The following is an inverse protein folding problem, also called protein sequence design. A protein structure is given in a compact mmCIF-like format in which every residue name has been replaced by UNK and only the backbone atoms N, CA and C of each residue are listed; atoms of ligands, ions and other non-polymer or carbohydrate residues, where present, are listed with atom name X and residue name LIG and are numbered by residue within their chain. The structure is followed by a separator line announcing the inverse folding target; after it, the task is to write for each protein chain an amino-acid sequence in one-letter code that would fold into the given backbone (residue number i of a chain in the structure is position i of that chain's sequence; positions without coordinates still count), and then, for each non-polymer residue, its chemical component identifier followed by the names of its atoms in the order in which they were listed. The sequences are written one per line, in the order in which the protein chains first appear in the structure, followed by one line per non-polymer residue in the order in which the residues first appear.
data_IF_548998386984
#
_entry.id   IF_548998386984
#
_cell.length_a   1.000
_cell.length_b   1.000
_cell.length_c   1.000
_cell.angle_alpha   90.00
_cell.angle_beta   90.00
_cell.angle_gamma   90.00
#
_symmetry.space_group_name_H-M   'P 1'
#
loop_
_entity.id
_entity.type
_entity.pdbx_description
1 polymer ?
#
# COMPACT_ATOMS: atom_id res chain seq x y z
N UNK A 1 6.35 16.08 -4.43
CA UNK A 1 5.86 14.57 -4.03
C UNK A 1 6.33 13.80 -4.57
N UNK A 2 7.01 13.47 -5.95
CA UNK A 2 7.49 12.57 -6.40
C UNK A 2 8.84 12.33 -6.25
N UNK A 3 9.69 14.00 -5.95
CA UNK A 3 10.91 13.88 -5.37
C UNK A 3 11.10 13.64 -3.92
N UNK A 4 9.97 13.78 -3.18
CA UNK A 4 9.80 13.62 -2.10
C UNK A 4 10.21 12.20 -1.90
N UNK A 5 9.32 11.72 -2.19
CA UNK A 5 9.50 10.01 -2.32
C UNK A 5 10.60 9.40 -2.70
N UNK A 6 11.27 9.98 -3.68
CA UNK A 6 12.47 9.42 -4.75
C UNK A 6 13.73 9.72 -3.23
N UNK A 7 13.74 10.56 -2.69
CA UNK A 7 14.39 11.31 -1.77
C UNK A 7 14.59 10.01 -0.21
N UNK A 8 12.96 9.53 0.15
CA UNK A 8 13.22 8.39 1.08
C UNK A 8 13.29 7.22 0.60
N UNK A 9 13.00 6.98 -0.91
CA UNK A 9 13.49 5.39 -1.48
C UNK A 9 14.99 5.51 -1.32
N UNK A 10 15.70 6.74 -1.82
CA UNK A 10 17.53 6.93 -1.69
C UNK A 10 18.05 6.50 -0.50
N UNK A 11 17.31 7.24 0.36
CA UNK A 11 17.52 6.86 2.19
C UNK A 11 17.47 5.65 2.73
N UNK A 12 16.23 5.11 2.46
CA UNK A 12 15.41 3.59 3.25
C UNK A 12 16.38 2.49 1.92
N UNK A 13 16.54 2.75 0.96
CA UNK A 13 16.97 1.37 -0.38
C UNK A 13 16.32 0.54 -0.07
N UNK A 14 14.82 0.41 -0.15
CA UNK A 14 13.97 -0.97 -0.10
C UNK A 14 14.31 -1.31 -1.05
N UNK A 15 13.58 -3.06 -1.17
CA UNK A 15 13.56 -3.83 -2.28
C UNK A 15 12.54 -3.58 -2.66
N UNK A 16 11.33 -4.03 -2.12
CA UNK A 16 9.95 -3.78 -1.95
C UNK A 16 9.07 -2.50 -1.13
N UNK A 17 7.90 -1.73 -2.20
CA UNK A 17 7.37 -0.82 -1.65
C UNK A 17 5.80 -1.01 -1.74
N UNK A 18 4.71 -0.85 -0.87
CA UNK A 18 3.87 -1.08 -0.64
C UNK A 18 2.99 -0.13 -0.91
N UNK A 19 2.23 0.83 -1.80
CA UNK A 19 1.50 1.99 -1.61
C UNK A 19 0.04 0.93 -1.59
N UNK A 20 -0.57 2.11 -1.49
CA UNK A 20 -2.38 2.13 -1.97
C UNK A 20 -2.75 1.90 -3.19
N UNK A 21 -3.98 1.36 -3.27
CA UNK A 21 -4.67 1.64 -4.54
C UNK A 21 -4.79 3.04 -5.53
N UNK A 22 -4.54 2.77 -6.48
CA UNK A 22 -3.49 4.13 -7.55
C UNK A 22 -4.72 4.55 -8.44
N UNK A 23 -6.19 3.63 -8.71
CA UNK A 23 -7.18 3.10 -9.81
C UNK A 23 -7.67 4.15 -9.72
N UNK A 24 -8.51 4.51 -9.71
CA UNK A 24 -10.01 5.43 -10.08
C UNK A 24 -11.18 4.82 -8.97
N UNK A 25 -11.27 3.72 -8.63
CA UNK A 25 -12.34 2.87 -8.03
C UNK A 25 -11.79 2.32 -6.95
N UNK A 26 -12.38 1.84 -5.77
CA UNK A 26 -11.80 1.27 -4.86
C UNK A 26 -12.81 -0.13 -4.46
N UNK A 27 -12.42 -0.96 -4.84
CA UNK A 27 -13.13 -2.29 -5.05
C UNK A 27 -14.16 -2.88 -6.31
N UNK A 28 -15.35 -3.54 -6.37
CA UNK A 28 -16.26 -3.92 -7.53
C UNK A 28 -14.62 -4.88 -8.54
N UNK A 29 -15.41 -5.56 -8.96
CA UNK A 29 -14.85 -6.58 -10.39
C UNK A 29 -15.20 -5.59 -11.33
N UNK A 30 -14.49 -5.46 -12.09
CA UNK A 30 -14.28 -5.01 -13.60
C UNK A 30 -15.10 -3.58 -13.63
N UNK A 31 -14.73 -2.76 -12.89
CA UNK A 31 -14.79 -0.93 -12.62
C UNK A 31 -16.37 -0.80 -12.17
N UNK A 32 -17.26 -1.70 -11.31
CA UNK A 32 -17.69 -1.50 -10.24
C UNK A 32 -17.42 -1.20 -9.11
N UNK A 33 -16.83 -0.21 -8.33
CA UNK A 33 -16.44 0.21 -7.38
C UNK A 33 -16.88 1.47 -6.44
N UNK A 34 -16.64 1.91 -5.24
CA UNK A 34 -16.49 3.36 -5.17
C UNK A 34 -15.56 3.99 -5.65
N UNK A 35 -15.80 5.32 -5.80
CA UNK A 35 -14.54 6.28 -6.26
C UNK A 35 -13.40 6.73 -5.76
N UNK A 36 -12.62 6.34 -5.90
CA UNK A 36 -11.28 6.52 -4.71
C UNK A 36 -11.11 7.55 -4.45
N UNK A 37 -10.63 8.17 -3.43
CA UNK A 37 -10.30 9.52 -2.87
C UNK A 37 -9.16 9.98 -4.29
N UNK A 38 -8.98 11.32 -4.32
CA UNK A 38 -7.87 11.68 -4.98
C UNK A 38 -6.82 11.41 -4.28
N UNK A 39 -6.76 11.68 -3.09
CA UNK A 39 -5.15 11.79 -2.38
C UNK A 39 -4.27 10.23 -2.39
N UNK A 40 -5.35 8.71 -2.75
CA UNK A 40 -4.55 7.21 -2.87
C UNK A 40 -4.08 7.59 -4.37
N UNK A 41 -4.81 8.34 -5.32
CA UNK A 41 -4.84 7.69 -6.57
C UNK A 41 -3.82 9.07 -6.34
N UNK A 42 -3.52 10.15 -6.25
CA UNK A 42 -1.78 10.86 -6.27
C UNK A 42 -0.73 10.49 -5.82
N UNK A 43 -0.98 9.79 -4.39
CA UNK A 43 0.10 9.29 -3.80
C UNK A 43 0.71 8.07 -4.37
N UNK A 44 -0.40 6.87 -4.55
CA UNK A 44 0.00 5.64 -5.21
C UNK A 44 0.34 5.58 -6.64
N UNK A 45 0.20 6.85 -7.78
CA UNK A 45 0.85 7.03 -8.65
C UNK A 45 2.36 7.88 -8.65
N UNK A 46 2.55 8.37 -7.87
CA UNK A 46 3.71 9.06 -7.81
C UNK A 46 4.38 8.28 -6.59
N UNK A 47 3.95 7.21 -6.03
CA UNK A 47 4.93 6.09 -5.63
C UNK A 47 5.66 5.02 -6.85
N UNK A 48 4.68 4.57 -7.71
CA UNK A 48 5.09 3.82 -8.91
C UNK A 48 6.48 4.83 -9.56
N UNK A 49 5.95 5.96 -9.91
CA UNK A 49 6.73 6.76 -10.53
C UNK A 49 8.36 6.85 -9.61
N UNK A 50 8.18 7.20 -8.88
CA UNK A 50 9.29 7.38 -7.79
C UNK A 50 10.41 6.23 -7.63
N UNK A 51 9.47 5.01 -7.81
CA UNK A 51 10.61 3.70 -7.57
C UNK A 51 11.39 3.78 -9.01
N UNK A 52 11.39 4.36 -10.12
CA UNK A 52 12.21 4.65 -10.96
C UNK A 52 13.06 5.69 -11.07
N UNK A 53 12.63 7.29 -10.64
CA UNK A 53 12.73 8.11 -10.58
C UNK A 53 14.29 7.92 -9.40
N UNK A 54 14.22 7.31 -7.66
CA UNK A 54 14.91 6.97 -7.59
C UNK A 54 16.63 6.40 -7.87
N UNK A 55 16.48 5.53 -8.70
CA UNK A 55 17.61 5.28 -9.85
C UNK A 55 17.98 5.77 -10.47
N UNK A 56 17.49 6.74 -10.85
CA UNK A 56 18.27 7.55 -11.37
C UNK A 56 18.65 9.01 -11.60
N UNK A 57 20.40 9.06 -11.55
CA UNK A 57 20.95 10.71 -11.02
C UNK A 57 20.51 11.30 -11.56
N UNK A 58 20.15 11.26 -13.17
CA UNK A 58 19.51 13.25 -13.77
C UNK A 58 18.16 13.26 -13.44
N UNK A 59 17.16 12.32 -12.52
CA UNK A 59 16.16 12.59 -11.91
C UNK A 59 16.17 13.33 -10.49
N UNK A 60 15.58 14.72 -9.96
CA UNK A 60 15.60 15.27 -9.06
C UNK A 60 17.34 15.43 -8.72
N UNK A 61 18.59 16.38 -9.10
CA UNK A 61 19.89 15.94 -9.25
C UNK A 61 20.24 16.61 -8.03
N UNK A 62 19.02 17.94 -6.82
CA UNK A 62 19.59 18.27 -6.08
C UNK A 62 19.34 17.40 -4.87
N UNK A 63 18.79 16.23 -4.87
CA UNK A 63 18.80 14.83 -4.30
C UNK A 63 20.21 14.66 -3.74
N UNK A 64 21.21 14.73 -4.90
CA UNK A 64 22.92 14.14 -4.81
C UNK A 64 23.37 15.39 -4.34
N UNK A 65 23.65 16.78 -4.86
CA UNK A 65 24.42 17.43 -5.01
C UNK A 65 23.65 18.26 -3.27
N UNK A 66 22.63 18.34 -3.18
CA UNK A 66 22.01 19.17 -1.39
C UNK A 66 22.03 18.43 -0.42
N UNK A 67 21.78 17.05 -1.13
CA UNK A 67 20.99 16.28 0.11
C UNK A 67 22.19 15.01 0.63
N UNK A 68 23.26 14.60 -0.47
CA UNK A 68 24.04 13.59 -0.17
C UNK A 68 23.50 11.87 -0.76
N UNK A 69 21.82 12.28 -1.28
CA UNK A 69 21.45 10.66 -1.33
C UNK A 69 21.69 10.63 -2.70
N UNK A 70 22.33 9.29 -2.74
CA UNK A 70 22.74 8.48 -4.01
C UNK A 70 22.00 7.93 -4.77
N UNK A 71 21.76 7.75 -6.64
CA UNK A 71 20.68 6.67 -6.82
C UNK A 71 20.68 5.69 -5.95
N UNK A 72 19.38 5.06 -6.08
CA UNK A 72 18.94 3.42 -6.03
C UNK A 72 18.49 2.84 -6.88
N UNK A 73 18.96 1.96 -7.47
CA UNK A 73 18.40 1.37 -7.97
C UNK A 73 17.64 -0.18 -7.90
N UNK A 74 17.81 -0.54 -6.38
CA UNK A 74 17.91 -1.44 -5.65
C UNK A 74 16.46 -2.37 -5.30
N UNK A 75 14.83 -1.24 -5.90
CA UNK A 75 14.01 -1.21 -5.73
C UNK A 75 13.61 -2.60 -6.90
N UNK A 76 12.89 -3.67 -6.41
CA UNK A 76 12.75 -4.81 -7.07
C UNK A 76 11.08 -5.07 -7.43
N UNK A 77 10.41 -4.72 -6.28
CA UNK A 77 8.82 -4.41 -6.85
C UNK A 77 8.12 -3.93 -6.12
N UNK A 78 7.04 -2.93 -6.72
CA UNK A 78 5.89 -2.28 -5.99
C UNK A 78 4.69 -3.59 -5.44
N UNK A 79 4.41 -3.51 -5.04
CA UNK A 79 3.22 -4.29 -3.75
C UNK A 79 2.06 -3.13 -3.48
N UNK A 80 0.90 -2.81 -4.63
CA UNK A 80 -0.24 -1.86 -4.79
C UNK A 80 -1.01 -2.60 -3.64
N UNK A 81 -1.52 -2.17 -2.31
CA UNK A 81 -2.28 -3.11 -1.80
C UNK A 81 -3.92 -2.20 -1.76
N UNK A 82 -4.88 -3.29 -1.87
CA UNK A 82 -6.19 -2.44 -2.10
C UNK A 82 -6.63 -2.29 -3.64
N UNK A 83 -5.91 -3.24 -4.47
CA UNK A 83 -6.10 -2.79 -5.82
C UNK A 83 -7.30 -4.31 -6.00
N UNK A 84 -7.96 -3.91 -7.73
CA UNK A 84 -9.34 -4.48 -7.76
C UNK A 84 -8.42 -6.12 -9.03
N UNK A 85 -7.53 -5.72 -8.81
CA UNK A 85 -6.96 -6.74 -10.03
C UNK A 85 -5.54 -7.29 -9.24
N UNK A 86 -5.91 -7.79 -7.97
CA UNK A 86 -4.63 -8.49 -7.20
C UNK A 86 -4.08 -9.69 -7.96
N UNK A 87 -2.10 -9.74 -8.13
CA UNK A 87 -1.67 -10.86 -9.01
C UNK A 87 -1.09 -11.49 -7.88
N UNK A 88 -1.26 -11.51 -6.37
CA UNK A 88 0.04 -12.23 -5.45
C UNK A 88 -1.12 -12.08 -4.32
N UNK A 89 -0.53 -12.46 -3.35
CA UNK A 89 -1.29 -12.32 -1.80
C UNK A 89 -0.52 -12.88 -1.13
N UNK A 90 -0.34 -12.41 0.49
CA UNK A 90 0.62 -13.07 1.07
C UNK A 90 -0.51 -13.85 2.63
N UNK A 91 -0.07 -14.92 3.44
CA UNK A 91 -0.58 -15.13 4.22
C UNK A 91 -0.97 -14.59 5.89
N UNK A 92 -1.89 -14.07 5.99
CA UNK A 92 -2.50 -13.48 7.10
C UNK A 92 -2.13 -13.67 8.25
N UNK A 93 -2.34 -15.14 8.65
CA UNK A 93 -2.51 -15.90 9.90
C UNK A 93 -1.58 -15.15 10.73
N UNK A 94 -0.54 -15.49 10.55
CA UNK A 94 0.35 -14.99 11.84
C UNK A 94 0.57 -13.72 12.49
N UNK A 95 0.06 -12.68 11.21
CA UNK A 95 -0.16 -10.79 11.49
C UNK A 95 -1.62 -10.70 12.78
N UNK A 96 -2.07 -10.95 12.07
CA UNK A 96 -3.70 -10.75 12.54
C UNK A 96 -4.09 -10.32 13.41
N UNK A 97 -4.33 -10.66 14.59
CA UNK A 97 -4.10 -10.26 15.90
C UNK A 97 -3.38 -9.14 15.97
N UNK A 98 -1.96 -8.83 15.53
CA UNK A 98 -0.92 -7.88 15.55
C UNK A 98 -1.89 -7.00 14.97
N UNK A 99 -2.40 -7.02 13.68
CA UNK A 99 -2.68 -6.01 12.48
C UNK A 99 -4.03 -5.18 13.20
N UNK A 100 -5.09 -6.34 13.99
CA UNK A 100 -6.27 -5.80 14.59
C UNK A 100 -5.90 -4.62 15.83
N UNK A 101 -4.92 -5.26 16.73
CA UNK A 101 -4.18 -4.29 17.30
C UNK A 101 -3.56 -3.26 17.07
N UNK A 102 -3.17 -3.25 16.18
CA UNK A 102 -2.75 -1.72 15.05
C UNK A 102 -3.28 -0.80 15.03
N UNK A 103 -4.58 -1.66 14.44
CA UNK A 103 -5.87 -0.86 13.69
C UNK A 103 -6.31 0.08 14.98
N UNK A 104 -6.38 -0.46 15.89
CA UNK A 104 -7.24 0.32 17.10
C UNK A 104 -6.29 0.99 17.90
N UNK A 105 -4.90 1.40 17.40
CA UNK A 105 -4.49 2.55 17.88
C UNK A 105 -5.06 4.14 17.04
N UNK A 106 -5.64 3.73 15.97
CA UNK A 106 -6.46 4.74 15.78
C UNK A 106 -7.88 4.28 16.51
N UNK A 107 -8.14 4.72 17.41
CA UNK A 107 -9.18 4.95 18.02
C UNK A 107 -9.68 5.93 17.93
N UNK A 108 -9.72 7.43 17.79
CA UNK A 108 -9.91 8.23 17.56
C UNK A 108 -10.97 8.60 16.19
N UNK A 109 -10.28 8.38 15.24
CA UNK A 109 -10.43 7.96 14.02
C UNK A 109 -11.57 6.95 13.52
N UNK A 110 -11.47 5.83 14.50
CA UNK A 110 -12.81 4.91 14.17
C UNK A 110 -13.83 5.02 15.10
N UNK A 111 -13.71 5.82 16.40
CA UNK A 111 -14.95 6.15 17.11
C UNK A 111 -15.56 7.27 16.10
N UNK A 112 -15.05 7.96 15.23
CA UNK A 112 -15.88 9.41 14.30
C UNK A 112 -16.73 8.27 13.35
N UNK A 113 -16.24 6.88 12.54
CA UNK A 113 -16.74 6.07 11.40
C UNK A 113 -18.30 5.62 11.94
N UNK A 114 -18.32 5.55 13.25
CA UNK A 114 -19.33 3.94 13.32
C UNK A 114 -19.46 4.10 14.76
N UNK A 115 -20.84 4.07 14.96
CA UNK A 115 -21.04 3.64 16.21
C UNK A 115 -21.12 2.69 17.04
N UNK A 116 -20.52 1.28 16.18
CA UNK A 116 -20.28 0.30 17.02
C UNK A 116 -18.93 0.69 18.45
N UNK A 117 -18.67 -0.65 18.62
CA UNK A 117 -17.45 -0.85 19.56
C UNK A 117 -16.18 -0.79 19.06
N UNK A 118 -15.13 -0.16 19.14
CA UNK A 118 -13.92 -0.28 18.18
C UNK A 118 -13.09 -1.06 17.81
N UNK A 119 -13.40 -2.32 18.52
CA UNK A 119 -12.62 -2.96 18.91
C UNK A 119 -13.16 -4.42 17.78
N UNK A 120 -14.72 -4.17 17.85
CA UNK A 120 -15.87 -5.25 17.14
C UNK A 120 -15.56 -4.95 15.90
N UNK A 121 -15.54 -3.59 15.49
CA UNK A 121 -15.71 -3.00 13.90
C UNK A 121 -14.19 -3.24 13.60
N UNK A 122 -12.70 -3.25 14.32
CA UNK A 122 -11.72 -2.97 13.49
C UNK A 122 -11.69 -5.10 13.21
N UNK A 123 -11.51 -5.31 14.07
CA UNK A 123 -11.67 -6.86 13.78
C UNK A 123 -12.57 -7.56 12.73
N UNK A 124 -14.00 -7.18 12.87
CA UNK A 124 -14.83 -7.60 11.92
C UNK A 124 -13.85 -6.97 10.32
N UNK A 125 -13.63 -5.47 9.83
CA UNK A 125 -13.19 -5.15 9.18
C UNK A 125 -11.48 -5.88 8.87
N UNK A 126 -10.71 -6.01 9.52
CA UNK A 126 -9.63 -6.92 9.29
C UNK A 126 -10.05 -8.52 8.76
N UNK A 127 -10.56 -8.99 9.46
CA UNK A 127 -10.90 -10.40 9.00
C UNK A 127 -11.60 -10.54 8.15
N UNK A 128 -12.76 -9.60 7.65
CA UNK A 128 -13.72 -9.99 6.60
C UNK A 128 -12.29 -9.37 5.47
N UNK A 129 -11.76 -8.38 5.62
CA UNK A 129 -10.94 -8.23 3.98
C UNK A 129 -9.80 -9.09 3.99
N UNK A 130 -9.22 -9.95 5.14
CA UNK A 130 -8.52 -10.95 5.06
C UNK A 130 -9.32 -11.95 4.71
N UNK A 131 -10.27 -12.54 4.81
CA UNK A 131 -11.04 -13.60 3.90
C UNK A 131 -11.38 -13.51 2.64
N UNK A 132 -11.77 -12.44 2.33
CA UNK A 132 -12.11 -12.47 0.59
C UNK A 132 -10.89 -12.86 -0.12
N UNK A 133 -10.27 -12.73 -0.08
CA UNK A 133 -8.97 -13.57 -0.89
C UNK A 133 -8.49 -15.17 -0.41
N UNK A 134 -9.15 -15.64 0.87
CA UNK A 134 -9.21 -16.65 1.07
C UNK A 134 -8.99 -18.21 -0.06
N UNK A 135 -10.53 -18.24 -0.85
CA UNK A 135 -10.79 -18.85 -1.28
C UNK A 135 -9.88 -18.53 -3.01
N UNK A 136 -9.23 -17.76 -2.93
CA UNK A 136 -8.15 -17.65 -3.91
C UNK A 136 -6.68 -17.78 -3.95
N UNK A 137 -6.67 -18.38 -2.45
CA UNK A 137 -5.20 -18.53 -1.61
C UNK A 137 -5.30 -19.92 -1.04
N UNK A 138 -6.12 -20.99 -1.29
CA UNK A 138 -5.93 -22.23 -0.69
C UNK A 138 -7.09 -21.83 0.80
N UNK A 139 -8.01 -21.50 1.01
CA UNK A 139 -8.28 -20.87 2.61
C UNK A 139 -8.10 -20.28 3.21
N UNK A 140 -7.00 -20.10 3.22
CA UNK A 140 -6.15 -19.22 4.58
C UNK A 140 -6.26 -17.44 3.97
N UNK A 141 -6.71 -16.97 5.25
CA UNK A 141 -6.85 -15.58 5.30
C UNK A 141 -5.44 -15.43 4.45
N UNK A 142 -5.85 -13.65 3.92
CA UNK A 142 -4.96 -14.00 2.69
C UNK A 142 -4.54 -12.33 2.64
N UNK A 143 -3.53 -11.35 2.19
CA UNK A 143 -3.88 -9.98 1.92
C UNK A 143 -3.12 -9.83 0.45
N UNK A 144 -4.08 -9.13 -0.59
CA UNK A 144 -3.96 -9.38 -2.03
C UNK A 144 -2.98 -8.12 -2.50
N UNK A 145 -2.08 -8.40 -3.02
CA UNK A 145 -1.38 -7.20 -3.78
C UNK A 145 -1.74 -7.53 -5.26
N UNK A 146 -1.63 -6.10 -5.94
CA UNK A 146 -1.15 -5.93 -7.79
C UNK A 146 0.70 -5.69 -7.29
N UNK A 147 0.67 -6.67 -8.15
CA UNK A 147 2.76 -6.66 -7.95
C UNK A 147 3.04 -6.21 -9.06
N UNK A 148 3.76 -5.21 -9.48
CA UNK A 148 4.61 -4.48 -10.37
C UNK A 148 6.49 -4.95 -10.59
N UNK A 149 7.06 -5.22 -11.18
CA UNK A 149 8.31 -5.30 -11.69
C UNK A 149 9.09 -4.39 -11.75
N UNK A 150 9.98 -4.01 -11.17
CA UNK A 150 10.90 -2.52 -11.43
C UNK A 150 12.72 -3.30 -12.14
#
# INVERSE_FOLDING_TARGET
MRRDIAAAIRRHRPELIVPLNHRDTWGGADGGGFWNPPDHKAVGRAVLDAAGDAGNRWIFPELISVQGLEPWNGVRWVAVAGSATPTHAVDATAGLERSIASLLEHKAYIEVLTDQDPEEYGRTFLTGNAQQASARFGGRPALPFELFPR
#
